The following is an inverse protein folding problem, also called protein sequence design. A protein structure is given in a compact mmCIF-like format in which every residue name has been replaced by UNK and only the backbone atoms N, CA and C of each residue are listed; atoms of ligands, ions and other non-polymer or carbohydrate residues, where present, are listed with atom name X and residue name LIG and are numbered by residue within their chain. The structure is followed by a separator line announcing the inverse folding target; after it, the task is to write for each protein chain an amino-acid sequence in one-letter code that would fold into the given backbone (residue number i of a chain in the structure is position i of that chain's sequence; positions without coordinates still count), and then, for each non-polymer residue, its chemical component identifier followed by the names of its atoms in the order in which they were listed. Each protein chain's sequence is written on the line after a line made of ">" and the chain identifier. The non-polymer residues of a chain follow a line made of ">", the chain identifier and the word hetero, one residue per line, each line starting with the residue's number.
data_IF_687683595425
#
_entry.id   IF_687683595425
#
_cell.length_a   1.000
_cell.length_b   1.000
_cell.length_c   1.000
_cell.angle_alpha   90.00
_cell.angle_beta   90.00
_cell.angle_gamma   90.00
#
_symmetry.space_group_name_H-M   'P 1'
#
loop_
_entity.id
_entity.type
_entity.pdbx_description
1 polymer ?
#
# COMPACT_ATOMS: atom_id res chain seq x y z
N UNK A 1 -14.89 -7.82 -19.04
CA UNK A 1 -14.83 -7.75 -17.67
C UNK A 1 -13.02 -6.98 -17.77
N UNK A 2 -13.07 -6.02 -16.76
CA UNK A 2 -11.59 -5.86 -16.98
C UNK A 2 -11.43 -6.73 -15.89
N UNK A 3 -10.17 -7.27 -16.52
CA UNK A 3 -9.23 -8.30 -15.68
C UNK A 3 -8.66 -7.46 -14.67
N UNK A 4 -9.31 -7.81 -13.55
CA UNK A 4 -8.77 -7.36 -12.02
C UNK A 4 -7.21 -8.23 -11.54
N UNK A 5 -6.59 -8.95 -12.55
CA UNK A 5 -5.35 -9.17 -12.39
C UNK A 5 -4.49 -9.13 -11.13
N UNK A 6 -3.72 -9.62 -10.71
CA UNK A 6 -3.09 -8.74 -9.78
C UNK A 6 -1.97 -8.81 -10.19
N UNK A 7 -1.35 -7.48 -10.03
CA UNK A 7 0.10 -7.17 -10.16
C UNK A 7 0.80 -8.18 -9.64
N UNK A 8 1.84 -8.42 -9.95
CA UNK A 8 2.65 -9.34 -9.18
C UNK A 8 4.23 -8.77 -10.02
N UNK A 9 5.19 -8.97 -8.61
CA UNK A 9 6.37 -8.48 -9.54
C UNK A 9 7.42 -9.77 -9.78
N UNK A 10 7.95 -9.91 -10.98
CA UNK A 10 8.87 -10.68 -11.30
C UNK A 10 9.15 -12.01 -10.45
N UNK A 11 9.94 -10.95 -8.90
CA UNK A 11 10.57 -11.33 -7.99
C UNK A 11 9.71 -12.00 -6.72
N UNK A 12 8.15 -12.00 -7.12
CA UNK A 12 7.07 -12.25 -5.99
C UNK A 12 7.67 -13.01 -4.89
N UNK A 13 7.80 -14.34 -5.31
CA UNK A 13 8.29 -15.62 -4.20
C UNK A 13 9.50 -14.77 -3.19
N UNK A 14 10.26 -14.48 -3.92
CA UNK A 14 11.45 -14.40 -2.82
C UNK A 14 11.10 -12.83 -2.16
N UNK A 15 10.40 -12.20 -2.69
CA UNK A 15 9.68 -10.83 -1.99
C UNK A 15 8.85 -11.56 -0.95
N UNK A 16 8.31 -12.57 -1.20
CA UNK A 16 7.34 -12.95 0.13
C UNK A 16 8.24 -13.46 1.23
N UNK A 17 8.80 -14.13 0.82
CA UNK A 17 10.32 -14.81 1.56
C UNK A 17 10.41 -13.79 2.61
N UNK A 18 11.12 -12.82 2.01
CA UNK A 18 12.08 -11.43 2.67
C UNK A 18 10.70 -11.33 3.68
N UNK A 19 9.35 -11.29 3.19
CA UNK A 19 8.45 -10.12 4.07
C UNK A 19 7.96 -11.35 4.76
N UNK A 20 7.88 -12.88 4.99
CA UNK A 20 7.96 -13.22 5.95
C UNK A 20 8.83 -13.21 7.12
N UNK A 21 9.96 -13.48 6.81
CA UNK A 21 11.41 -13.66 7.40
C UNK A 21 11.29 -12.05 8.23
N UNK A 22 10.79 -11.42 8.19
CA UNK A 22 10.72 -10.23 9.34
C UNK A 22 9.76 -10.48 10.13
N UNK A 23 8.97 -11.23 10.26
CA UNK A 23 7.75 -11.46 11.53
C UNK A 23 7.07 -10.26 11.22
N UNK A 24 6.95 -9.36 10.52
CA UNK A 24 5.96 -8.27 10.66
C UNK A 24 4.40 -8.31 10.83
N UNK A 25 4.01 -9.26 10.01
CA UNK A 25 3.13 -9.04 9.51
C UNK A 25 1.66 -10.06 10.80
N UNK A 26 1.10 -9.38 10.95
CA UNK A 26 -0.03 -9.50 12.49
C UNK A 26 0.79 -9.09 13.45
N UNK A 27 1.78 -8.74 13.38
CA UNK A 27 2.54 -7.93 14.72
C UNK A 27 2.14 -7.00 15.33
N UNK A 28 2.00 -6.35 16.54
CA UNK A 28 1.14 -5.02 17.53
C UNK A 28 1.73 -3.75 16.58
N UNK A 29 0.70 -2.96 17.16
CA UNK A 29 1.38 -1.88 16.84
C UNK A 29 2.75 -1.31 17.10
N UNK A 30 3.34 -0.54 16.52
CA UNK A 30 4.62 -0.02 17.18
C UNK A 30 4.88 1.41 17.09
N UNK A 31 4.95 2.05 18.04
CA UNK A 31 5.14 3.49 18.09
C UNK A 31 5.74 4.50 17.29
N UNK A 32 7.02 3.68 16.58
CA UNK A 32 8.29 4.05 15.72
C UNK A 32 7.40 4.29 14.70
N UNK A 33 6.39 3.52 14.04
CA UNK A 33 5.94 3.15 12.86
C UNK A 33 4.75 4.31 13.15
N UNK A 34 4.42 4.44 13.85
CA UNK A 34 2.79 5.49 14.28
C UNK A 34 3.46 6.68 14.13
N UNK A 35 4.24 7.25 14.47
CA UNK A 35 4.99 8.39 14.34
C UNK A 35 5.76 8.67 13.07
N UNK A 36 5.73 7.78 12.63
CA UNK A 36 5.68 7.87 10.69
C UNK A 36 4.68 8.35 10.30
N UNK A 37 3.56 7.60 10.24
CA UNK A 37 2.31 7.90 9.73
C UNK A 37 2.01 9.47 10.13
N UNK A 38 1.55 9.77 11.21
CA UNK A 38 1.13 10.75 11.91
C UNK A 38 2.08 11.65 11.22
N UNK A 39 3.31 11.64 11.18
CA UNK A 39 4.32 12.75 10.32
C UNK A 39 4.04 13.14 9.00
N UNK A 40 4.05 11.80 8.00
CA UNK A 40 3.69 11.86 6.89
C UNK A 40 2.12 12.81 6.86
N UNK A 41 1.00 12.35 7.30
CA UNK A 41 -0.37 13.16 7.65
C UNK A 41 -0.17 14.11 7.49
N UNK A 42 0.68 14.81 8.48
CA UNK A 42 1.06 16.48 9.37
C UNK A 42 1.38 16.82 7.88
N UNK A 43 2.98 17.04 7.41
CA UNK A 43 3.26 16.77 6.20
C UNK A 43 2.93 16.97 4.90
N UNK A 44 1.83 16.21 4.52
CA UNK A 44 1.61 15.57 3.16
C UNK A 44 0.28 16.90 3.22
N UNK A 45 -0.45 16.98 4.62
CA UNK A 45 -1.92 17.57 4.76
C UNK A 45 -3.04 16.37 4.27
N UNK A 46 -2.49 15.36 4.31
CA UNK A 46 -3.71 14.36 3.76
C UNK A 46 -4.25 13.56 5.27
N UNK A 47 -5.53 13.28 4.65
CA UNK A 47 -6.43 12.64 6.12
C UNK A 47 -6.15 10.95 6.32
N UNK A 48 -5.17 10.46 5.10
CA UNK A 48 -4.81 8.90 5.39
C UNK A 48 -3.30 8.92 5.14
N UNK A 49 -2.93 8.50 5.64
CA UNK A 49 -1.55 8.08 5.58
C UNK A 49 -1.88 6.29 6.51
N UNK A 50 -0.42 5.47 5.62
CA UNK A 50 -0.08 4.11 6.06
C UNK A 50 1.30 3.46 5.45
N UNK A 51 1.67 2.90 6.55
CA UNK A 51 3.35 2.28 6.26
C UNK A 51 2.13 0.80 6.39
N UNK A 52 2.42 0.17 4.60
CA UNK A 52 1.06 -1.49 4.38
C UNK A 52 2.13 -2.95 4.12
N UNK A 53 2.28 -3.88 4.08
CA UNK A 53 2.94 -4.81 3.72
C UNK A 53 1.80 -5.46 2.70
N UNK A 54 2.28 -5.77 1.41
CA UNK A 54 1.73 -6.87 0.84
C UNK A 54 2.30 -8.33 1.10
N UNK A 55 1.46 -8.85 1.42
CA UNK A 55 1.28 -10.27 1.50
C UNK A 55 0.66 -10.53 0.00
N UNK A 56 0.72 -12.27 0.10
CA UNK A 56 0.56 -13.45 -1.74
C UNK A 56 -1.10 -12.49 -1.79
N UNK A 57 -2.29 -12.14 -0.69
CA UNK A 57 -3.51 -12.38 -0.53
C UNK A 57 -4.40 -10.79 -0.09
N UNK A 58 -3.42 -10.04 0.49
CA UNK A 58 -3.89 -8.87 1.05
C UNK A 58 -2.45 -7.70 1.15
N UNK A 59 -3.21 -6.75 1.75
CA UNK A 59 -2.59 -5.68 1.96
C UNK A 59 -3.08 -5.36 3.41
N UNK A 60 -1.65 -5.40 4.41
CA UNK A 60 -1.99 -5.52 5.65
C UNK A 60 -1.36 -4.24 6.21
N UNK A 61 -2.08 -3.88 6.98
CA UNK A 61 -1.02 -2.05 7.98
C UNK A 61 -0.74 -2.33 8.97
N UNK A 62 0.58 -1.65 8.71
CA UNK A 62 1.52 -1.72 10.13
C UNK A 62 0.98 -0.60 10.61
N UNK A 63 0.46 0.30 10.15
CA UNK A 63 0.59 1.70 10.95
C UNK A 63 -0.53 2.39 10.01
N UNK A 64 -1.03 2.89 10.79
CA UNK A 64 -2.85 3.24 9.78
C UNK A 64 -3.06 4.88 10.11
N UNK A 65 -3.18 6.21 9.29
CA UNK A 65 -4.05 6.97 10.05
C UNK A 65 -4.97 6.97 9.31
N UNK A 66 -6.18 7.69 9.59
CA UNK A 66 -7.66 7.89 9.22
C UNK A 66 -8.50 7.04 8.28
N UNK A 67 -7.95 5.40 8.48
CA UNK A 67 -8.83 4.22 7.95
C UNK A 67 -9.31 3.17 9.41
N UNK A 68 -10.20 2.50 9.87
CA UNK A 68 -10.55 1.66 10.70
C UNK A 68 -10.19 0.28 10.17
N UNK A 69 -10.19 -0.20 9.09
CA UNK A 69 -9.79 -1.24 8.85
C UNK A 69 -8.29 -1.29 9.12
N UNK A 70 -8.41 -3.35 8.99
CA UNK A 70 -6.49 -3.46 9.39
C UNK A 70 -5.93 -3.62 8.08
N UNK A 71 -6.89 -4.28 7.08
CA UNK A 71 -6.21 -5.12 5.97
C UNK A 71 -7.27 -4.79 4.88
N UNK A 72 -6.96 -4.96 3.29
CA UNK A 72 -7.53 -5.08 2.41
C UNK A 72 -7.35 -5.95 1.26
N UNK A 73 -7.96 -6.82 0.43
CA UNK A 73 -7.93 -7.52 -0.42
C UNK A 73 -6.74 -6.30 -1.28
N UNK A 74 -5.61 -7.60 -1.75
CA UNK A 74 -4.39 -7.21 -2.56
C UNK A 74 -4.71 -6.80 -3.69
N UNK A 75 -5.76 -6.85 -4.41
CA UNK A 75 -6.02 -6.62 -5.79
C UNK A 75 -6.91 -5.38 -5.69
N UNK A 76 -7.17 -4.94 -4.75
CA UNK A 76 -7.99 -3.48 -4.65
C UNK A 76 -6.33 -2.65 -3.94
N UNK A 77 -5.41 -3.23 -3.77
CA UNK A 77 -4.33 -1.95 -2.98
C UNK A 77 -3.77 -0.96 -4.16
N UNK A 78 -3.75 0.41 -4.20
CA UNK A 78 -2.77 0.84 -5.01
C UNK A 78 -1.47 0.71 -4.87
N UNK A 79 -0.90 0.07 -3.56
CA UNK A 79 0.31 -0.54 -3.23
C UNK A 79 0.86 -1.19 -3.84
N UNK A 80 -0.02 -2.05 -4.71
CA UNK A 80 0.42 -3.42 -5.65
C UNK A 80 1.11 -2.49 -6.73
N UNK A 81 0.87 -1.74 -7.40
CA UNK A 81 1.56 -0.86 -8.38
C UNK A 81 2.96 -0.22 -7.56
N UNK A 82 3.30 0.50 -6.74
CA UNK A 82 3.48 0.75 -5.81
C UNK A 82 4.84 0.27 -5.62
N UNK A 83 5.06 -0.78 -5.47
CA UNK A 83 5.93 -2.00 -5.38
C UNK A 83 6.59 -2.22 -6.41
N UNK A 84 6.12 -2.74 -7.40
CA UNK A 84 6.41 -2.54 -9.37
C UNK A 84 7.80 -1.81 -9.42
N UNK A 85 8.21 -0.95 -8.62
CA UNK A 85 8.77 -0.25 -9.20
C UNK A 85 9.94 0.51 -7.54
N UNK A 86 11.11 1.77 -7.69
CA UNK A 86 11.44 2.18 -6.99
C UNK A 86 11.97 3.30 -6.47
N UNK A 87 10.71 3.92 -7.26
CA UNK A 87 10.45 5.27 -6.81
C UNK A 87 9.30 5.48 -6.17
N UNK A 88 9.01 6.68 -6.14
CA UNK A 88 7.36 7.21 -6.02
C UNK A 88 6.71 7.24 -6.95
N UNK A 89 5.59 6.66 -6.58
CA UNK A 89 4.59 5.92 -7.56
C UNK A 89 3.22 6.91 -7.40
N UNK A 90 2.85 8.50 -8.18
CA UNK A 90 1.58 9.14 -7.92
C UNK A 90 0.46 9.13 -8.71
N UNK A 91 -0.32 8.81 -8.29
CA UNK A 91 -1.96 9.13 -8.82
C UNK A 91 -2.52 10.58 -8.65
N UNK A 92 -2.57 11.31 -9.55
CA UNK A 92 -3.29 12.87 -9.37
C UNK A 92 -4.50 12.74 -9.64
N UNK A 93 -5.18 11.93 -10.12
CA UNK A 93 -6.29 11.89 -9.87
C UNK A 93 -7.03 10.33 -9.99
N UNK A 94 -7.36 9.58 -9.21
CA UNK A 94 -7.53 8.57 -9.56
C UNK A 94 -9.00 8.10 -10.15
N UNK A 95 -9.83 8.90 -10.51
CA UNK A 95 -10.93 9.28 -10.84
C UNK A 95 -10.51 8.56 -12.48
N UNK A 96 -9.86 9.35 -12.97
CA UNK A 96 -9.10 10.11 -14.09
C UNK A 96 -8.39 8.54 -14.64
N UNK A 97 -7.29 7.60 -13.56
CA UNK A 97 -6.64 7.06 -14.20
C UNK A 97 -7.44 5.50 -14.20
N UNK A 98 -7.07 4.93 -15.62
CA UNK A 98 -7.32 3.49 -15.92
C UNK A 98 -7.75 2.67 -15.30
N UNK A 99 -6.30 2.16 -14.19
CA UNK A 99 -6.21 1.42 -12.96
C UNK A 99 -6.90 1.41 -12.02
N UNK A 100 -7.60 2.49 -11.67
CA UNK A 100 -8.42 2.65 -10.77
C UNK A 100 -9.36 3.50 -10.46
N UNK A 101 -10.31 4.29 -11.88
CA UNK A 101 -11.31 4.95 -11.77
C UNK A 101 -12.35 3.79 -11.03
N UNK A 102 -12.44 2.73 -11.43
CA UNK A 102 -13.38 1.44 -10.92
C UNK A 102 -13.44 0.85 -9.93
N UNK A 103 -11.85 1.61 -9.13
CA UNK A 103 -11.77 0.61 -7.80
C UNK A 103 -12.62 0.85 -6.24
N UNK A 104 -13.29 0.03 -5.87
CA UNK A 104 -13.85 0.35 -5.10
C UNK A 104 -13.60 1.54 -4.18
N UNK A 105 -12.22 1.54 -3.37
CA UNK A 105 -12.07 2.60 -3.05
C UNK A 105 -11.62 3.85 -3.41
N UNK A 106 -11.73 4.29 -4.71
CA UNK A 106 -12.17 5.14 -5.49
C UNK A 106 -14.02 5.53 -6.00
N UNK A 107 -14.75 4.71 -6.23
CA UNK A 107 -16.21 5.16 -6.40
C UNK A 107 -16.57 5.20 -5.76
N UNK A 108 -16.65 4.99 -3.79
CA UNK A 108 -17.11 4.77 -2.78
C UNK A 108 -16.18 4.64 -1.52
N UNK A 109 -16.85 5.22 -0.42
CA UNK A 109 -15.42 5.08 0.45
C UNK A 109 -13.70 4.53 0.49
N UNK A 110 -13.23 5.71 1.46
CA UNK A 110 -12.97 6.53 1.34
C UNK A 110 -12.64 7.65 0.35
N UNK A 111 -13.26 7.27 -0.89
CA UNK A 111 -13.11 7.96 -1.94
C UNK A 111 -12.14 8.84 -2.49
N UNK A 112 -11.00 7.70 -2.54
CA UNK A 112 -9.82 8.17 -2.60
C UNK A 112 -9.36 8.87 -4.41
N UNK A 113 -8.87 10.08 -4.25
CA UNK A 113 -8.88 11.11 -5.31
C UNK A 113 -7.28 10.86 -5.70
N UNK A 114 -6.49 11.29 -4.51
CA UNK A 114 -4.88 11.40 -4.87
C UNK A 114 -4.40 10.11 -3.90
N UNK A 115 -2.95 9.66 -4.72
CA UNK A 115 -2.42 8.90 -3.97
C UNK A 115 -1.04 8.97 -3.92
N UNK A 116 -0.02 8.90 -3.09
CA UNK A 116 1.34 8.82 -3.54
C UNK A 116 2.21 7.74 -2.31
N UNK A 117 2.49 6.83 -2.90
CA UNK A 117 3.21 5.54 -2.42
C UNK A 117 4.65 5.41 -2.37
N UNK A 118 5.77 5.34 -1.85
CA UNK A 118 6.80 4.87 -2.05
C UNK A 118 7.30 3.59 -1.27
N UNK A 119 7.94 2.80 -2.38
CA UNK A 119 8.75 1.63 -1.89
C UNK A 119 9.30 1.43 -0.75
N UNK A 120 9.37 0.25 0.48
CA UNK A 120 10.18 0.08 1.46
C UNK A 120 11.18 -0.91 1.14
N UNK A 121 12.38 -0.41 1.10
CA UNK A 121 13.14 -1.72 -0.13
C UNK A 121 13.99 -2.26 0.90
N UNK A 122 14.38 -3.10 1.29
CA UNK A 122 15.22 -4.24 2.26
C UNK A 122 16.05 -3.81 1.71
N UNK A 123 17.50 -4.50 2.39
CA UNK A 123 18.94 -4.76 2.05
C UNK A 123 19.50 -5.77 1.14
N UNK A 124 18.57 -6.04 0.47
CA UNK A 124 18.19 -7.66 -0.25
C UNK A 124 18.13 -6.85 -1.59
N UNK A 125 17.38 -5.51 -1.60
CA UNK A 125 16.87 -5.30 -2.52
C UNK A 125 15.14 -5.43 -2.97
N UNK A 126 14.76 -6.31 -1.81
CA UNK A 126 13.18 -6.76 -1.80
C UNK A 126 12.22 -5.38 -1.68
N UNK A 127 11.14 -4.66 -2.66
CA UNK A 127 10.03 -4.41 -2.22
C UNK A 127 9.00 -4.43 -1.59
#
# INVERSE_FOLDING_TARGET
>A
MPDRTKVIPPNERERLRALESYEILNSLREDEFDRITELATLLCGTPISLITLLDEKRQWFKSKVGVDIDETPRELAFCQYTIMQNELFEVEDATQDERFKDNEFVTGPPDIRFYAGFPLTDASGYN
#
